data_IF_704934905218
#
_entry.id   IF_704934905218
#
_cell.length_a   1.000
_cell.length_b   1.000
_cell.length_c   1.000
_cell.angle_alpha   90.00
_cell.angle_beta   90.00
_cell.angle_gamma   90.00
#
_symmetry.space_group_name_H-M   'P 1'
#
loop_
_entity.id
_entity.type
_entity.pdbx_description
1 polymer ?
#
# COMPACT_ATOMS: atom_id res chain seq x y z
N UNK A 1 -9.05 -7.77 -6.91
CA UNK A 1 -8.38 -7.40 -8.31
C UNK A 1 -6.99 -8.16 -8.06
N UNK A 2 -6.53 -9.22 -8.88
CA UNK A 2 -5.16 -9.44 -8.68
C UNK A 2 -4.49 -9.69 -9.72
N UNK A 3 -4.80 -10.36 -10.87
CA UNK A 3 -4.25 -10.82 -12.27
C UNK A 3 -4.43 -9.26 -12.89
N UNK A 4 -5.59 -8.71 -12.61
CA UNK A 4 -5.90 -7.25 -13.65
C UNK A 4 -4.85 -6.18 -13.30
N UNK A 5 -4.27 -6.46 -12.23
CA UNK A 5 -3.03 -5.44 -11.30
C UNK A 5 -2.29 -5.61 -11.34
N UNK A 6 -1.36 -6.61 -11.66
CA UNK A 6 -0.70 -7.46 -11.77
C UNK A 6 0.16 -7.53 -10.04
N UNK A 7 -0.82 -7.73 -9.38
CA UNK A 7 -0.30 -7.98 -8.21
C UNK A 7 0.74 -9.14 -7.37
N UNK A 8 1.82 -8.74 -6.95
CA UNK A 8 2.40 -9.55 -6.15
C UNK A 8 1.82 -10.73 -5.55
N UNK A 9 1.85 -12.45 -5.32
CA UNK A 9 0.95 -13.22 -4.53
C UNK A 9 1.56 -13.38 -3.45
N UNK A 10 0.53 -13.90 -3.15
CA UNK A 10 0.42 -13.69 -1.32
C UNK A 10 1.71 -14.10 -0.70
N UNK A 11 1.96 -14.87 -1.24
CA UNK A 11 3.35 -16.24 -0.07
C UNK A 11 4.97 -14.59 -0.58
N UNK A 12 4.96 -13.79 -1.25
CA UNK A 12 5.62 -12.47 -1.60
C UNK A 12 4.91 -11.46 -0.23
N UNK A 13 3.80 -10.88 -0.52
CA UNK A 13 3.34 -10.49 0.44
C UNK A 13 3.28 -10.29 1.91
N UNK A 14 3.75 -11.80 2.23
CA UNK A 14 4.06 -12.74 3.79
C UNK A 14 5.26 -12.42 3.70
N UNK A 15 6.05 -12.10 3.01
CA UNK A 15 7.58 -11.90 4.02
C UNK A 15 8.62 -10.69 4.19
N UNK A 16 7.59 -9.47 3.66
CA UNK A 16 7.90 -8.15 4.39
C UNK A 16 6.37 -7.50 4.25
N UNK A 17 6.36 -6.54 5.32
CA UNK A 17 5.07 -5.62 5.11
C UNK A 17 5.22 -4.87 4.22
N UNK A 18 3.92 -4.99 3.18
CA UNK A 18 2.72 -4.19 2.24
C UNK A 18 2.22 -3.65 3.16
N UNK A 19 1.96 -2.32 2.70
CA UNK A 19 1.05 -1.06 3.05
C UNK A 19 0.31 -0.66 2.10
N UNK A 20 -1.05 -0.51 1.93
CA UNK A 20 -1.64 -0.14 0.82
C UNK A 20 -2.50 -1.02 -0.04
N UNK A 21 -2.20 -2.05 -0.10
CA UNK A 21 -2.75 -3.14 -0.35
C UNK A 21 -4.09 -3.99 -0.07
N UNK A 22 -5.06 -4.39 -0.76
CA UNK A 22 -6.92 -4.69 -0.44
C UNK A 22 -7.03 -3.74 0.29
N UNK A 23 -6.76 -2.64 0.23
CA UNK A 23 -7.20 -1.50 1.37
C UNK A 23 -8.79 -1.18 0.99
N UNK A 24 -9.22 -1.62 -0.34
CA UNK A 24 -10.95 -1.00 -0.98
C UNK A 24 -11.50 -1.90 -1.56
N UNK A 25 -12.54 -1.98 -2.00
CA UNK A 25 -13.09 -2.96 -2.28
C UNK A 25 -13.33 -2.48 -4.47
N UNK A 26 -13.79 -2.98 -5.66
CA UNK A 26 -13.40 -2.40 -6.43
C UNK A 26 -14.37 -2.03 -6.81
N UNK A 27 -15.77 -1.62 -6.08
CA UNK A 27 -16.84 -0.60 -6.72
C UNK A 27 -16.74 0.33 -5.96
N UNK A 28 -15.58 0.56 -5.03
CA UNK A 28 -15.44 2.15 -4.01
C UNK A 28 -14.46 3.04 -4.66
N UNK A 29 -14.53 4.54 -4.75
CA UNK A 29 -13.70 5.37 -5.47
C UNK A 29 -12.40 5.40 -4.17
N UNK A 30 -10.96 5.55 -4.95
CA UNK A 30 -10.32 5.67 -3.72
C UNK A 30 -9.23 6.80 -5.30
N UNK A 31 -9.06 7.66 -4.28
CA UNK A 31 -8.77 9.15 -4.54
C UNK A 31 -7.10 9.44 -4.39
N UNK A 32 -6.78 10.02 -5.12
CA UNK A 32 -5.04 10.88 -5.03
C UNK A 32 -5.15 11.53 -3.80
N UNK A 33 -6.12 12.06 -3.03
CA UNK A 33 -6.08 12.88 -2.08
C UNK A 33 -6.20 11.98 -0.37
N UNK A 34 -7.05 10.83 -0.79
CA UNK A 34 -7.14 9.56 0.10
C UNK A 34 -5.34 9.00 0.55
N UNK A 35 -5.17 8.66 -1.23
CA UNK A 35 -3.85 7.80 -0.83
C UNK A 35 -2.82 8.78 -0.50
N UNK A 36 -2.57 10.05 -0.39
CA UNK A 36 -1.71 11.24 0.19
C UNK A 36 -1.64 11.06 1.47
N UNK A 37 -2.64 11.03 1.72
CA UNK A 37 -3.27 11.16 3.76
C UNK A 37 -2.76 9.76 4.31
N UNK A 38 -3.22 8.94 3.20
CA UNK A 38 -3.34 7.53 3.67
C UNK A 38 -1.23 6.88 4.08
N UNK A 39 -0.68 7.48 2.72
CA UNK A 39 1.01 7.35 3.09
C UNK A 39 1.41 8.29 4.01
N UNK A 40 1.20 9.58 4.13
CA UNK A 40 1.89 10.37 5.01
C UNK A 40 1.70 9.48 6.47
N UNK A 41 0.36 9.31 6.58
CA UNK A 41 0.18 8.34 8.06
C UNK A 41 1.03 7.25 8.14
N UNK A 42 1.14 6.43 7.09
CA UNK A 42 1.99 4.98 7.43
C UNK A 42 3.04 5.17 7.24
N UNK A 43 3.69 6.15 6.30
CA UNK A 43 5.14 6.54 6.80
C UNK A 43 5.65 7.31 8.13
N UNK A 44 4.74 7.91 8.56
CA UNK A 44 4.85 8.59 10.11
C UNK A 44 5.03 7.19 11.12
N UNK A 45 4.16 5.97 10.97
CA UNK A 45 4.22 4.97 11.74
C UNK A 45 5.40 3.96 11.37
N UNK A 46 5.75 3.80 10.04
CA UNK A 46 7.02 3.39 9.55
C UNK A 46 8.07 3.97 10.37
N UNK A 47 8.61 5.06 10.06
CA UNK A 47 9.42 5.85 11.12
C UNK A 47 9.57 5.84 12.43
N UNK A 48 8.70 6.07 12.80
CA UNK A 48 7.89 5.71 14.28
C UNK A 48 8.59 3.84 15.00
N UNK A 49 8.64 3.17 14.13
CA UNK A 49 9.27 1.95 14.22
C UNK A 49 11.12 1.72 14.04
N UNK A 50 11.76 2.98 13.48
CA UNK A 50 13.05 2.99 13.47
C UNK A 50 13.16 1.91 11.86
N UNK A 51 12.38 2.45 10.92
CA UNK A 51 12.36 1.58 9.66
C UNK A 51 12.08 3.00 8.97
N UNK A 52 12.86 2.37 7.53
CA UNK A 52 12.87 3.21 6.07
C UNK A 52 11.64 2.64 5.44
N UNK A 53 10.78 3.68 5.03
CA UNK A 53 9.68 3.55 4.29
C UNK A 53 10.37 3.14 2.85
N UNK A 54 9.76 2.33 2.07
CA UNK A 54 9.86 2.05 0.49
C UNK A 54 8.29 2.34 -0.10
N UNK A 55 8.34 3.31 -0.72
CA UNK A 55 7.22 3.55 -1.73
C UNK A 55 7.31 3.19 -3.63
N UNK A 56 6.68 2.18 -3.46
CA UNK A 56 7.39 1.33 -4.98
C UNK A 56 5.91 1.54 -5.45
N UNK A 57 5.88 1.59 -7.02
CA UNK A 57 4.73 1.22 -7.79
C UNK A 57 4.85 2.55 -9.05
N UNK A 58 3.90 2.91 -9.66
CA UNK A 58 3.63 3.82 -10.13
C UNK A 58 1.81 4.60 -10.45
N UNK A 59 1.35 5.64 -10.86
CA UNK A 59 0.30 6.54 -10.74
C UNK A 59 -1.24 5.33 -10.50
#
# INVERSE_FOLDING_TARGET
MNIGTDKVPDDILQQIPHHEINIVNPDETYTSGQRKNDTYRIISEIHARKKIPMIVGGT
#
